data_IF_657610341031
#
_entry.id   IF_657610341031
#
_cell.length_a   1.000
_cell.length_b   1.000
_cell.length_c   1.000
_cell.angle_alpha   90.00
_cell.angle_beta   90.00
_cell.angle_gamma   90.00
#
_symmetry.space_group_name_H-M   'P 1'
#
loop_
_entity.id
_entity.type
_entity.pdbx_description
1 polymer ?
#
# COMPACT_ATOMS: atom_id res chain seq x y z
N UNK A 1 -13.18 17.36 -17.10
CA UNK A 1 -12.38 16.46 -15.88
C UNK A 1 -11.19 17.09 -15.19
N UNK A 2 -11.26 17.25 -13.83
CA UNK A 2 -10.02 17.64 -13.22
C UNK A 2 -9.28 16.72 -13.14
N UNK A 3 -7.79 17.09 -13.22
CA UNK A 3 -6.99 16.09 -13.01
C UNK A 3 -6.78 16.12 -11.26
N UNK A 4 -6.79 15.00 -10.64
CA UNK A 4 -6.26 15.06 -9.02
C UNK A 4 -5.29 14.02 -9.54
N UNK A 5 -4.30 14.83 -8.41
CA UNK A 5 -2.98 13.67 -7.54
C UNK A 5 -3.22 13.59 -6.14
N UNK A 6 -3.02 11.70 -6.34
CA UNK A 6 -3.26 11.05 -4.86
C UNK A 6 -2.02 10.85 -4.60
N UNK A 7 -1.49 10.83 -2.93
CA UNK A 7 -0.34 10.02 -2.96
C UNK A 7 -0.78 8.48 -2.57
N UNK A 8 -0.08 7.72 -2.76
CA UNK A 8 -0.11 6.24 -2.87
C UNK A 8 0.94 6.16 -1.90
N UNK A 9 0.68 5.38 -0.51
CA UNK A 9 1.49 4.87 0.07
C UNK A 9 2.34 3.39 -0.04
N UNK A 10 3.82 3.37 -0.53
CA UNK A 10 4.56 2.40 -0.31
C UNK A 10 3.50 0.90 -0.20
N UNK A 11 2.90 1.12 1.49
CA UNK A 11 2.23 -0.35 1.66
C UNK A 11 0.89 -0.57 0.87
N UNK A 12 0.36 0.29 0.13
CA UNK A 12 -1.14 -0.03 -0.64
C UNK A 12 -0.02 -0.31 -2.06
N UNK A 13 0.94 -0.20 -2.66
CA UNK A 13 1.28 0.04 -3.76
C UNK A 13 2.27 -1.33 -4.17
N UNK A 14 1.35 -2.22 -4.92
CA UNK A 14 1.88 -3.55 -5.28
C UNK A 14 2.35 -3.50 -6.81
N UNK A 15 3.90 -3.74 -6.45
CA UNK A 15 4.67 -4.11 -8.01
C UNK A 15 5.06 -5.30 -8.39
N UNK A 16 5.02 -5.72 -9.64
CA UNK A 16 5.98 -7.10 -9.78
C UNK A 16 7.19 -7.18 -9.26
N UNK A 17 7.93 -8.52 -8.31
CA UNK A 17 9.08 -8.55 -7.41
C UNK A 17 10.09 -8.06 -8.29
N UNK A 18 10.15 -8.73 -9.74
CA UNK A 18 11.24 -7.94 -10.63
C UNK A 18 11.50 -6.82 -11.35
N UNK A 19 10.63 -5.97 -11.22
CA UNK A 19 10.42 -5.08 -12.06
C UNK A 19 11.52 -4.09 -11.39
N UNK A 20 12.02 -3.23 -12.31
CA UNK A 20 12.97 -2.05 -11.88
C UNK A 20 12.26 -0.54 -11.73
N UNK A 21 11.13 -0.20 -12.43
CA UNK A 21 10.33 0.64 -13.04
C UNK A 21 9.16 0.26 -13.33
N UNK A 22 7.77 1.31 -13.24
CA UNK A 22 6.54 1.03 -13.50
C UNK A 22 6.33 0.53 -14.79
N UNK A 23 7.62 1.30 -15.81
CA UNK A 23 7.34 1.35 -17.63
C UNK A 23 7.20 -0.25 -17.42
N UNK A 24 8.80 -0.80 -16.81
CA UNK A 24 8.85 -2.07 -16.97
C UNK A 24 8.26 -3.10 -16.58
N UNK A 25 7.43 -3.04 -15.93
CA UNK A 25 6.60 -3.77 -14.95
C UNK A 25 5.65 -4.33 -15.93
N UNK A 26 4.95 -5.78 -15.52
CA UNK A 26 3.83 -6.68 -16.36
C UNK A 26 2.74 -6.52 -15.11
N UNK A 27 2.86 -6.40 -13.71
CA UNK A 27 1.70 -6.10 -13.06
C UNK A 27 2.42 -4.65 -11.82
N UNK A 28 0.96 -3.98 -12.05
CA UNK A 28 1.60 -3.04 -10.75
C UNK A 28 -0.18 -2.92 -10.61
N UNK A 29 -0.39 -2.87 -9.00
CA UNK A 29 -1.90 -2.14 -8.38
C UNK A 29 -1.78 -1.55 -7.33
N UNK A 30 -2.67 -0.84 -6.91
CA UNK A 30 -3.33 -0.17 -5.71
C UNK A 30 -4.08 -0.83 -5.45
N UNK A 31 -3.83 -1.16 -3.89
CA UNK A 31 -4.76 -1.74 -3.02
C UNK A 31 -5.44 -0.26 -2.02
N UNK A 32 -6.82 -0.61 -1.99
CA UNK A 32 -7.41 0.60 -1.24
C UNK A 32 -8.96 0.10 -0.41
N UNK A 33 -9.39 0.79 0.54
CA UNK A 33 -10.50 -0.05 1.19
C UNK A 33 -11.95 1.42 0.46
N UNK A 34 -12.63 0.58 -0.17
CA UNK A 34 -13.67 1.42 -0.19
C UNK A 34 -14.97 1.03 0.33
N UNK A 35 -15.98 2.04 1.00
CA UNK A 35 -17.50 1.59 1.37
C UNK A 35 -18.06 0.79 -0.14
N UNK A 36 -18.91 0.24 0.75
CA UNK A 36 -20.22 -0.19 -0.33
C UNK A 36 -20.63 0.87 -1.14
N UNK A 37 -21.08 1.62 -0.24
CA UNK A 37 -21.79 3.34 -0.74
C UNK A 37 -20.75 4.04 -1.95
N UNK A 38 -19.54 4.19 -1.93
CA UNK A 38 -18.81 4.77 -2.63
C UNK A 38 -18.43 3.87 -3.84
N UNK A 39 -18.74 2.51 -3.51
CA UNK A 39 -18.61 1.65 -5.27
C UNK A 39 -19.65 2.23 -5.97
N UNK A 40 -21.07 2.08 -5.00
CA UNK A 40 -22.36 2.01 -5.63
C UNK A 40 -22.20 3.58 -6.61
N UNK A 41 -21.46 4.51 -5.96
CA UNK A 41 -21.83 5.97 -6.46
C UNK A 41 -20.43 6.14 -7.66
N UNK A 42 -19.99 5.18 -7.66
CA UNK A 42 -18.93 5.07 -8.63
C UNK A 42 -18.95 4.47 -9.78
N UNK A 43 -20.38 3.86 -10.06
CA UNK A 43 -21.37 3.00 -11.03
C UNK A 43 -21.18 1.86 -11.22
N UNK A 44 -20.85 0.84 -9.83
CA UNK A 44 -20.47 -0.41 -9.87
C UNK A 44 -22.05 -0.98 -9.77
N UNK A 45 -22.00 -2.47 -10.30
CA UNK A 45 -23.75 -3.03 -10.22
C UNK A 45 -23.97 -3.24 -8.55
N UNK A 46 -24.77 -2.66 -8.06
CA UNK A 46 -25.21 -2.87 -6.28
C UNK A 46 -25.47 -4.32 -6.16
N UNK A 47 -25.99 -5.36 -6.90
CA UNK A 47 -26.27 -6.81 -6.81
C UNK A 47 -24.64 -7.11 -6.38
N UNK A 48 -23.80 -6.96 -7.13
CA UNK A 48 -22.38 -7.54 -7.14
C UNK A 48 -21.80 -6.61 -6.19
N UNK A 49 -22.10 -5.56 -5.67
CA UNK A 49 -21.38 -5.43 -4.37
C UNK A 49 -21.86 -5.88 -3.64
N UNK A 50 -23.33 -6.10 -2.87
CA UNK A 50 -23.93 -6.28 -2.03
C UNK A 50 -23.31 -8.14 -1.99
N UNK A 51 -22.98 -8.93 -2.62
CA UNK A 51 -22.05 -10.14 -2.87
C UNK A 51 -20.94 -9.94 -2.50
N UNK A 52 -20.14 -9.14 -2.13
CA UNK A 52 -18.97 -9.06 -2.22
C UNK A 52 -18.58 -9.00 -0.67
N UNK A 53 -17.57 -10.14 -0.43
CA UNK A 53 -17.56 -10.23 1.57
C UNK A 53 -17.18 -9.22 2.03
N UNK A 54 -17.26 -8.74 3.13
CA UNK A 54 -16.40 -7.75 3.68
C UNK A 54 -14.99 -8.14 4.19
N UNK A 55 -14.03 -7.37 4.13
CA UNK A 55 -12.62 -7.71 4.41
C UNK A 55 -12.77 -7.63 6.10
N UNK A 56 -13.33 -8.82 6.54
CA UNK A 56 -12.90 -8.78 7.78
C UNK A 56 -11.62 -9.52 8.98
N UNK A 57 -10.56 -9.61 7.61
CA UNK A 57 -9.22 -9.84 8.16
C UNK A 57 -8.63 -8.33 7.11
N UNK A 58 -8.58 -7.51 7.89
CA UNK A 58 -7.45 -6.58 7.18
C UNK A 58 -5.87 -6.95 7.89
N UNK A 59 -5.43 -7.50 6.38
CA UNK A 59 -4.12 -7.64 7.37
C UNK A 59 -3.27 -7.02 7.65
N UNK A 60 -3.56 -7.32 8.73
CA UNK A 60 -2.27 -6.56 9.71
C UNK A 60 -0.86 -5.85 9.34
N UNK A 61 -0.30 -5.49 8.30
CA UNK A 61 0.77 -4.96 7.85
C UNK A 61 1.26 -4.43 9.51
N UNK A 62 2.53 -4.86 9.92
CA UNK A 62 3.60 -4.17 11.04
C UNK A 62 2.87 -2.77 10.57
N UNK A 63 3.15 -1.90 9.98
CA UNK A 63 3.35 -0.22 9.72
C UNK A 63 1.72 -0.01 9.51
N UNK A 64 1.27 -0.61 9.56
CA UNK A 64 -0.67 0.01 9.34
C UNK A 64 -0.76 -0.26 11.03
N UNK A 65 0.10 -0.94 11.65
CA UNK A 65 -0.56 -1.44 13.39
C UNK A 65 0.59 -0.48 13.84
N UNK A 66 1.34 -0.17 13.46
CA UNK A 66 2.28 1.04 13.99
C UNK A 66 1.78 2.06 13.82
N UNK A 67 0.87 2.72 12.97
CA UNK A 67 0.15 4.09 12.69
C UNK A 67 -0.96 4.06 12.63
N UNK A 68 -1.49 2.80 13.55
CA UNK A 68 -3.03 2.88 14.60
C UNK A 68 -3.16 2.70 15.76
N UNK A 69 -1.51 1.82 16.41
CA UNK A 69 -1.46 1.52 17.65
C UNK A 69 -2.20 2.21 18.63
N UNK A 70 -1.68 3.85 18.50
CA UNK A 70 -2.23 4.84 19.69
C UNK A 70 -3.87 5.38 19.31
N UNK A 71 -4.44 4.61 18.22
CA UNK A 71 -6.14 4.23 18.13
C UNK A 71 -6.63 3.84 18.92
N UNK A 72 -7.04 3.62 19.77
CA UNK A 72 -7.46 2.71 20.49
C UNK A 72 -8.71 2.24 20.45
N UNK A 73 -9.04 1.89 18.68
CA UNK A 73 -10.08 1.08 18.05
C UNK A 73 -9.78 -0.01 17.47
N UNK A 74 -10.53 -0.97 18.23
CA UNK A 74 -10.29 -2.39 17.21
C UNK A 74 -11.35 -1.95 15.74
N UNK A 75 -10.46 -2.21 15.16
CA UNK A 75 -10.37 -1.25 13.68
C UNK A 75 -11.91 -2.24 13.10
N UNK A 76 -12.75 -1.84 12.49
CA UNK A 76 -13.29 -2.30 10.93
C UNK A 76 -14.17 -3.23 10.89
N UNK A 77 -15.34 -3.23 11.01
CA UNK A 77 -16.24 -4.22 10.76
C UNK A 77 -17.50 -4.20 11.28
N UNK A 78 -16.96 -3.55 12.87
CA UNK A 78 -18.59 -3.12 13.25
C UNK A 78 -19.48 -1.79 13.06
N UNK A 79 -19.37 -1.55 11.90
CA UNK A 79 -19.75 -0.82 11.36
C UNK A 79 -21.60 -0.77 11.44
N UNK A 80 -22.53 -0.07 12.18
CA UNK A 80 -23.97 -1.04 11.85
C UNK A 80 -24.42 -0.67 10.69
N UNK A 81 -24.15 0.28 9.89
CA UNK A 81 -24.88 0.14 8.76
C UNK A 81 -23.82 -0.72 7.37
N UNK A 82 -24.69 -1.60 6.58
CA UNK A 82 -24.07 -2.54 5.71
C UNK A 82 -23.37 -1.57 4.67
N UNK A 83 -24.08 -0.76 4.50
CA UNK A 83 -23.39 0.11 3.40
C UNK A 83 -21.98 1.33 3.91
N UNK A 84 -21.47 1.27 4.92
CA UNK A 84 -20.58 1.76 5.79
C UNK A 84 -19.47 1.18 5.55
N UNK A 85 -19.65 -0.47 5.67
CA UNK A 85 -18.65 -1.61 5.32
C UNK A 85 -17.61 -1.43 4.00
N UNK A 86 -16.14 -1.54 4.88
CA UNK A 86 -15.09 -1.32 4.17
C UNK A 86 -14.73 -2.79 3.49
N UNK A 87 -14.71 -2.60 1.92
CA UNK A 87 -14.40 -3.95 0.92
C UNK A 87 -12.88 -3.18 0.85
N UNK A 88 -12.10 -3.95 0.19
CA UNK A 88 -10.98 -4.14 -0.25
C UNK A 88 -10.86 -4.11 -1.77
N UNK A 89 -10.46 -3.08 -2.54
CA UNK A 89 -10.28 -3.12 -4.01
C UNK A 89 -8.71 -2.93 -4.61
N UNK A 90 -8.70 -3.88 -5.14
CA UNK A 90 -7.50 -3.88 -5.89
C UNK A 90 -7.47 -3.13 -7.35
N UNK A 91 -6.89 -1.62 -7.56
CA UNK A 91 -6.65 -1.96 -9.31
C UNK A 91 -5.26 -1.87 -9.91
N UNK A 92 -5.60 -2.64 -10.49
CA UNK A 92 -4.46 -3.45 -11.51
C UNK A 92 -4.34 -3.29 -12.59
N UNK A 93 -3.30 -2.82 -13.41
CA UNK A 93 -3.00 -2.69 -14.07
C UNK A 93 -1.80 -3.38 -14.71
N UNK A 94 -2.28 -4.61 -15.80
CA UNK A 94 -1.47 -5.78 -15.85
C UNK A 94 -1.21 -5.42 -17.33
N UNK A 95 -0.47 -6.88 -18.01
CA UNK A 95 -0.12 -6.97 -19.38
C UNK A 95 -0.19 -8.29 -19.29
N UNK A 96 -1.59 -8.80 -20.49
CA UNK A 96 -1.97 -10.06 -20.76
C UNK A 96 -2.45 -10.11 -21.89
N UNK A 97 -2.26 -11.38 -22.88
CA UNK A 97 -2.49 -12.12 -23.97
C UNK A 97 -3.94 -11.94 -23.93
N UNK A 98 -4.80 -10.96 -24.72
CA UNK A 98 -6.55 -11.66 -24.22
C UNK A 98 -7.10 -12.15 -25.58
N UNK A 99 -6.29 -11.92 -26.71
CA UNK A 99 -6.85 -12.44 -27.88
C UNK A 99 -6.36 -13.95 -28.33
N UNK A 100 -4.89 -13.88 -27.56
CA UNK A 100 -4.11 -15.31 -27.99
C UNK A 100 -3.25 -14.92 -29.14
N UNK A 101 -2.54 -13.55 -29.70
CA UNK A 101 -1.92 -13.46 -30.70
C UNK A 101 -0.70 -13.43 -30.16
N UNK A 102 -0.57 -13.43 -28.90
CA UNK A 102 1.30 -13.87 -28.52
C UNK A 102 1.90 -12.12 -27.89
N UNK A 103 1.04 -11.36 -28.43
CA UNK A 103 0.90 -9.93 -27.59
C UNK A 103 0.52 -9.42 -26.18
N UNK A 104 1.16 -9.43 -25.19
CA UNK A 104 0.35 -8.88 -24.10
C UNK A 104 0.24 -7.54 -24.65
N UNK A 105 -1.36 -6.80 -24.12
CA UNK A 105 -1.85 -5.42 -24.11
C UNK A 105 -2.03 -5.17 -22.49
N UNK A 106 -1.92 -3.64 -22.25
CA UNK A 106 -2.29 -3.54 -20.73
C UNK A 106 -3.27 -3.43 -20.65
N UNK A 107 -4.32 -4.09 -19.61
CA UNK A 107 -5.35 -3.59 -18.94
C UNK A 107 -5.39 -3.48 -17.78
N UNK A 108 -6.31 -2.39 -17.25
CA UNK A 108 -6.89 -1.88 -16.27
C UNK A 108 -8.18 -2.71 -15.62
N UNK A 109 -7.50 -3.77 -15.07
CA UNK A 109 -8.72 -4.57 -13.99
C UNK A 109 -9.06 -3.84 -12.66
N UNK A 110 -9.98 -3.73 -11.85
CA UNK A 110 -10.57 -3.29 -10.71
C UNK A 110 -11.27 -4.94 -10.28
N UNK A 111 -10.52 -5.06 -9.15
CA UNK A 111 -11.02 -5.95 -8.54
C UNK A 111 -10.98 -5.94 -7.18
N UNK A 112 -12.52 -6.77 -6.54
CA UNK A 112 -12.79 -6.11 -5.16
C UNK A 112 -12.66 -7.78 -4.43
N UNK A 113 -12.99 -7.47 -3.03
CA UNK A 113 -12.56 -8.82 -2.13
C UNK A 113 -11.07 -8.93 -1.78
N UNK A 114 -11.19 -9.52 -0.36
CA UNK A 114 -9.62 -10.05 0.25
C UNK A 114 -9.05 -11.30 -0.45
N UNK A 115 -9.78 -12.05 -1.37
CA UNK A 115 -8.78 -12.44 -2.23
C UNK A 115 -8.98 -12.59 -4.17
N UNK A 116 -9.55 -11.31 -4.16
CA UNK A 116 -9.55 -11.04 -5.54
C UNK A 116 -11.09 -11.65 -6.02
N UNK A 117 -11.61 -12.23 -5.54
CA UNK A 117 -12.94 -12.78 -5.94
C UNK A 117 -13.31 -12.45 -6.92
N UNK A 118 -14.06 -10.68 -7.13
CA UNK A 118 -14.77 -10.11 -8.10
C UNK A 118 -14.13 -9.54 -8.69
N UNK A 119 -14.36 -9.58 -10.26
CA UNK A 119 -14.21 -8.40 -10.84
C UNK A 119 -14.92 -7.25 -11.25
N UNK A 120 -14.86 -6.28 -11.02
CA UNK A 120 -15.73 -5.43 -11.56
C UNK A 120 -15.44 -4.35 -12.53
N UNK A 121 -14.29 -4.26 -13.34
CA UNK A 121 -14.40 -4.01 -14.04
C UNK A 121 -13.04 -4.49 -14.94
N UNK A 122 -12.93 -4.40 -16.39
CA UNK A 122 -11.60 -5.14 -17.26
C UNK A 122 -11.77 -4.42 -18.47
N UNK A 123 -11.01 -3.28 -18.21
CA UNK A 123 -10.79 -2.39 -19.76
C UNK A 123 -9.48 -2.49 -20.27
N UNK A 124 -9.38 -2.18 -21.37
CA UNK A 124 -8.20 -1.85 -22.25
C UNK A 124 -7.53 -0.63 -21.74
N UNK A 125 -6.11 -0.43 -21.47
CA UNK A 125 -5.69 0.70 -21.13
C UNK A 125 -4.26 1.29 -21.48
N UNK A 126 -3.91 2.72 -22.31
CA UNK A 126 -3.20 3.04 -22.91
C UNK A 126 -1.53 2.94 -22.22
N UNK A 127 -1.63 3.88 -20.53
CA UNK A 127 -1.09 3.68 -19.77
C UNK A 127 -1.03 3.61 -18.44
N UNK A 128 -0.11 3.76 -17.40
CA UNK A 128 -0.02 3.40 -16.45
C UNK A 128 0.19 4.81 -15.44
N UNK A 129 -1.42 5.08 -14.58
CA UNK A 129 -1.27 6.84 -14.27
C UNK A 129 -0.70 6.81 -13.13
N UNK A 130 0.07 5.61 -12.63
CA UNK A 130 1.09 5.55 -11.47
C UNK A 130 2.67 6.47 -11.34
N UNK A 131 3.12 7.24 -10.57
CA UNK A 131 4.32 8.08 -11.10
C UNK A 131 5.36 7.79 -9.64
N UNK A 132 6.34 7.38 -9.68
CA UNK A 132 7.40 6.70 -8.49
C UNK A 132 8.87 8.22 -8.40
N UNK A 133 8.30 8.33 -6.95
CA UNK A 133 10.22 8.93 -7.11
C UNK A 133 10.73 8.04 -5.83
N UNK A 134 12.06 7.68 -6.16
CA UNK A 134 12.93 7.48 -5.23
C UNK A 134 13.97 8.40 -5.15
N UNK A 135 14.28 8.63 -3.79
CA UNK A 135 15.63 9.85 -3.39
C UNK A 135 16.89 9.24 -3.93
N UNK A 136 16.56 7.88 -3.18
CA UNK A 136 18.15 6.95 -3.26
C UNK A 136 17.63 6.00 -3.85
N UNK A 137 17.74 5.70 -5.13
CA UNK A 137 17.50 4.46 -5.80
C UNK A 137 18.97 3.27 -5.06
N UNK A 138 18.18 2.33 -5.36
CA UNK A 138 19.22 0.70 -5.37
C UNK A 138 19.07 -0.03 -6.41
N UNK A 139 20.08 -0.44 -7.17
CA UNK A 139 20.19 -1.48 -8.26
C UNK A 139 19.49 -2.23 -8.13
N UNK A 140 18.78 -2.78 -9.33
CA UNK A 140 17.70 -3.55 -9.78
C UNK A 140 16.69 -4.10 -8.67
N UNK A 141 16.24 -3.23 -8.08
CA UNK A 141 15.18 -2.52 -7.35
C UNK A 141 14.24 -1.66 -7.62
N UNK A 142 12.86 -1.75 -7.46
CA UNK A 142 11.92 -0.78 -7.27
C UNK A 142 12.26 0.36 -6.63
N UNK A 143 12.06 -0.44 -5.11
CA UNK A 143 12.41 0.04 -3.39
C UNK A 143 14.28 0.83 -2.93
N UNK A 144 14.09 2.00 -3.28
CA UNK A 144 15.11 2.45 -2.92
C UNK A 144 15.49 2.31 -0.75
N UNK A 145 16.21 3.05 -0.66
CA UNK A 145 16.81 3.38 0.68
C UNK A 145 15.65 4.59 0.88
N UNK A 146 15.56 4.44 2.37
CA UNK A 146 15.08 6.04 3.39
C UNK A 146 16.06 6.58 4.12
N UNK A 147 15.97 7.86 4.09
CA UNK A 147 17.10 9.15 4.64
C UNK A 147 17.08 8.06 6.31
N UNK A 148 16.40 7.64 7.02
CA UNK A 148 16.39 6.87 8.27
C UNK A 148 17.22 5.99 8.03
N UNK A 149 17.28 5.13 7.20
CA UNK A 149 18.45 3.83 7.07
C UNK A 149 19.61 3.94 6.80
N UNK A 150 20.08 5.32 6.55
CA UNK A 150 21.03 6.09 6.51
C UNK A 150 21.87 6.30 7.43
N UNK A 151 21.17 6.92 8.34
CA UNK A 151 21.66 7.80 9.15
C UNK A 151 21.14 6.45 11.03
N UNK A 152 20.52 5.42 10.41
CA UNK A 152 20.31 4.51 11.62
C UNK A 152 21.57 3.95 12.38
N UNK A 153 22.56 3.66 12.15
CA UNK A 153 23.84 3.91 12.18
C UNK A 153 24.40 4.46 13.41
N UNK A 154 24.95 5.66 12.70
CA UNK A 154 25.01 6.92 13.54
C UNK A 154 24.17 7.22 14.53
N UNK A 155 23.10 7.32 14.43
CA UNK A 155 22.04 7.34 15.65
C UNK A 155 22.23 6.75 16.66
N UNK A 156 22.37 5.16 16.75
CA UNK A 156 22.71 4.20 17.76
C UNK A 156 24.10 4.89 18.10
N UNK A 157 24.83 4.84 17.50
CA UNK A 157 26.59 5.10 18.19
C UNK A 157 26.01 6.29 18.71
N UNK A 158 26.18 7.47 18.45
CA UNK A 158 25.73 8.70 19.20
C UNK A 158 24.79 8.44 20.44
N UNK A 159 23.84 7.27 20.34
CA UNK A 159 22.85 7.19 21.53
C UNK A 159 23.75 6.21 22.50
N UNK A 160 24.47 5.67 22.42
CA UNK A 160 25.40 4.90 22.97
C UNK A 160 26.19 5.43 23.55
N UNK A 161 27.03 6.46 23.13
CA UNK A 161 27.85 7.41 23.54
C UNK A 161 27.59 8.44 24.42
N UNK A 162 26.02 8.72 23.87
CA UNK A 162 25.43 9.56 25.28
C UNK A 162 25.48 9.13 26.71
N UNK A 163 24.76 8.06 26.54
CA UNK A 163 24.46 7.02 27.61
C UNK A 163 25.33 6.65 28.53
N UNK A 164 26.57 6.66 27.85
CA UNK A 164 28.09 6.40 28.70
C UNK A 164 28.42 7.40 29.37
N UNK A 165 28.36 8.49 28.45
CA UNK A 165 28.57 10.06 28.77
C UNK A 165 28.06 10.53 29.91
N UNK A 166 26.59 9.81 30.06
CA UNK A 166 25.65 10.31 31.60
C UNK A 166 26.12 9.22 32.54
N UNK A 167 26.41 8.23 32.47
CA UNK A 167 26.49 7.04 33.51
C UNK A 167 27.96 7.55 34.37
N UNK A 168 28.85 7.53 33.73
CA UNK A 168 30.20 8.43 33.62
C UNK A 168 29.91 9.59 34.64
N UNK A 169 29.03 10.72 33.89
CA UNK A 169 28.70 11.66 35.05
C UNK A 169 28.13 11.49 36.54
N UNK A 170 26.97 10.68 36.58
CA UNK A 170 26.44 9.82 37.21
C UNK A 170 27.90 9.41 38.70
N UNK A 171 28.46 8.35 37.85
CA UNK A 171 29.33 7.38 38.58
C UNK A 171 30.70 8.48 39.28
N UNK A 172 30.86 9.70 38.66
CA UNK A 172 31.73 10.43 38.96
C UNK A 172 31.08 11.64 39.99
N UNK A 173 30.05 11.83 40.04
CA UNK A 173 29.05 12.88 41.17
C UNK A 173 28.56 11.78 42.47
N UNK A 174 29.04 10.61 42.19
CA UNK A 174 28.26 9.72 43.45
C UNK A 174 29.35 8.82 43.82
N UNK A 175 30.39 9.67 43.61
CA UNK A 175 31.41 8.99 44.63
C UNK A 175 31.81 9.36 45.77
N UNK A 176 30.69 8.90 46.85
CA UNK A 176 30.79 8.74 48.66
C UNK A 176 30.71 7.00 49.00
#
# INVERSE_FOLDING_TARGET
GKVKIENVPPEEFLIQRTAKSIETANFVAHRVLKTRSDLIEMGFDPEIVENIPTSNNIMLNDERLTRFSDIDQSPFNNAPDETTQEIEIYECYVKVDMDGDGVAELRKVIVAGESGYEILENMPCDNIPFCSLTPIPMPHRFYGRSVAELVEDVQLVKSTVMRQLLDNMYLTNNNR
#
